data_IF_743836834356
#
_entry.id   IF_743836834356
#
_cell.length_a   1.000
_cell.length_b   1.000
_cell.length_c   1.000
_cell.angle_alpha   90.00
_cell.angle_beta   90.00
_cell.angle_gamma   90.00
#
_symmetry.space_group_name_H-M   'P 1'
#
loop_
_entity.id
_entity.type
_entity.pdbx_description
1 polymer ?
#
# COMPACT_ATOMS: atom_id res chain seq x y z
N UNK A 1 23.69 65.53 21.02
CA UNK A 1 23.37 64.21 21.21
C UNK A 1 23.11 63.11 20.12
N UNK A 2 24.38 62.49 19.97
CA UNK A 2 24.43 61.80 18.89
C UNK A 2 23.89 60.12 18.60
N UNK A 3 22.86 59.70 18.73
CA UNK A 3 21.93 58.59 18.36
C UNK A 3 22.41 57.54 17.45
N UNK A 4 22.79 56.50 17.80
CA UNK A 4 23.32 55.58 17.24
C UNK A 4 22.15 54.77 17.12
N UNK A 5 22.76 54.97 15.09
CA UNK A 5 21.42 54.01 14.70
C UNK A 5 21.75 51.79 15.16
N UNK A 6 20.66 51.85 15.20
CA UNK A 6 21.06 50.26 14.86
C UNK A 6 21.24 50.23 14.18
N UNK A 7 22.75 49.22 13.41
CA UNK A 7 23.10 48.69 12.47
C UNK A 7 22.81 47.54 12.13
N UNK A 8 21.98 47.12 11.32
CA UNK A 8 21.26 46.02 10.78
C UNK A 8 22.01 44.91 10.33
N UNK A 9 22.25 44.21 11.09
CA UNK A 9 23.30 42.76 10.31
C UNK A 9 22.68 42.10 9.73
N UNK A 10 23.01 42.12 7.95
CA UNK A 10 22.41 41.28 7.31
C UNK A 10 23.13 40.08 7.40
N UNK A 11 22.65 38.97 6.87
CA UNK A 11 23.15 37.40 6.43
C UNK A 11 24.34 37.85 5.67
N UNK A 12 25.40 36.95 5.55
CA UNK A 12 26.57 36.94 4.69
C UNK A 12 26.09 35.44 3.43
N UNK A 13 26.44 36.36 2.50
CA UNK A 13 26.10 35.31 1.20
C UNK A 13 26.74 33.99 1.21
N UNK A 14 28.14 33.69 2.19
CA UNK A 14 28.80 32.67 2.24
C UNK A 14 28.01 31.61 3.54
N UNK A 15 27.29 32.37 4.12
CA UNK A 15 26.36 31.84 5.52
C UNK A 15 25.18 31.02 4.45
N UNK A 16 24.98 31.98 3.95
CA UNK A 16 23.82 30.92 2.36
C UNK A 16 23.99 29.70 1.92
N UNK A 17 25.36 29.89 1.50
CA UNK A 17 25.79 29.22 0.81
C UNK A 17 26.24 28.14 1.61
N UNK A 18 26.98 28.10 2.76
CA UNK A 18 27.01 26.27 3.36
C UNK A 18 25.34 25.88 4.18
N UNK A 19 24.70 26.68 4.52
CA UNK A 19 23.30 26.16 4.87
C UNK A 19 22.96 25.29 3.23
N UNK A 20 22.64 26.25 2.11
CA UNK A 20 22.58 25.05 1.42
C UNK A 20 23.25 24.05 0.60
N UNK A 21 24.51 23.88 1.04
CA UNK A 21 25.71 22.86 1.17
C UNK A 21 24.99 21.45 1.77
N UNK A 22 24.46 22.11 2.76
CA UNK A 22 24.10 20.85 4.14
C UNK A 22 22.66 20.82 4.23
N UNK A 23 22.00 21.28 3.38
CA UNK A 23 20.83 21.26 3.25
C UNK A 23 20.87 20.05 1.72
N UNK A 24 21.73 20.50 0.80
CA UNK A 24 21.66 19.66 -0.61
C UNK A 24 22.16 18.25 0.05
N UNK A 25 22.69 18.11 0.67
CA UNK A 25 23.26 16.75 1.28
C UNK A 25 22.10 16.22 2.04
N UNK A 26 21.45 16.61 2.81
CA UNK A 26 20.61 15.61 3.78
C UNK A 26 19.16 15.35 2.57
N UNK A 27 18.90 16.44 1.64
CA UNK A 27 18.05 16.38 0.54
C UNK A 27 17.98 14.69 -0.40
N UNK A 28 19.00 14.70 -0.46
CA UNK A 28 19.97 13.45 -1.61
C UNK A 28 19.41 12.43 -0.54
N UNK A 29 19.58 12.43 0.11
CA UNK A 29 19.47 10.98 1.09
C UNK A 29 18.08 11.35 1.61
N UNK A 30 17.18 12.08 2.20
CA UNK A 30 16.18 12.07 2.42
C UNK A 30 15.02 11.64 1.30
N UNK A 31 15.13 12.43 0.21
CA UNK A 31 14.06 12.01 -0.72
C UNK A 31 13.66 10.75 -1.23
N UNK A 32 14.44 9.99 -1.41
CA UNK A 32 14.68 8.43 -1.90
C UNK A 32 14.15 7.50 -0.54
N UNK A 33 14.20 7.67 0.50
CA UNK A 33 13.76 7.25 2.26
C UNK A 33 12.10 7.65 2.28
N UNK A 34 12.07 9.04 2.04
CA UNK A 34 10.57 9.37 2.51
C UNK A 34 9.34 9.14 0.99
N UNK A 35 9.97 8.96 0.03
CA UNK A 35 8.98 8.41 -1.08
C UNK A 35 9.00 7.17 -0.84
N UNK A 36 10.00 6.18 -0.51
CA UNK A 36 9.52 4.57 0.15
C UNK A 36 8.57 4.81 1.18
N UNK A 37 8.21 5.72 2.30
CA UNK A 37 7.94 5.91 3.25
C UNK A 37 6.49 6.17 3.10
N UNK A 38 6.07 6.57 1.86
CA UNK A 38 4.62 7.26 1.35
C UNK A 38 4.10 6.14 0.55
N UNK A 39 4.99 5.73 -0.19
CA UNK A 39 4.66 4.28 -0.82
C UNK A 39 4.13 2.74 -0.12
N UNK A 40 4.96 2.79 1.03
CA UNK A 40 4.44 1.75 2.13
C UNK A 40 3.29 2.33 2.59
N UNK A 41 2.73 3.38 2.75
CA UNK A 41 1.71 3.78 3.66
C UNK A 41 0.59 3.57 2.66
N UNK A 42 0.65 3.82 1.34
CA UNK A 42 -0.39 3.58 0.19
C UNK A 42 -0.66 2.30 0.52
N UNK A 43 0.48 0.87 0.16
CA UNK A 43 0.68 -0.06 0.06
C UNK A 43 -0.08 -0.52 1.54
N UNK A 44 -0.17 -0.72 2.47
CA UNK A 44 -0.68 -0.70 3.88
C UNK A 44 -2.76 -0.35 3.61
N UNK A 45 -3.13 0.14 2.61
CA UNK A 45 -4.79 0.49 2.04
C UNK A 45 -4.54 -0.81 1.07
N UNK A 46 -3.93 -1.34 0.51
CA UNK A 46 -4.16 -2.42 -0.51
C UNK A 46 -3.95 -3.87 0.60
N UNK A 47 -3.19 -3.72 1.32
CA UNK A 47 -3.08 -5.22 2.27
C UNK A 47 -4.34 -4.68 3.12
N UNK A 48 -4.70 -3.78 3.60
CA UNK A 48 -6.17 -4.10 4.38
C UNK A 48 -7.45 -4.29 4.05
N UNK A 49 -7.30 -3.76 2.30
CA UNK A 49 -8.65 -4.39 1.54
C UNK A 49 -8.18 -5.98 1.18
N UNK A 50 -7.22 -6.49 0.77
CA UNK A 50 -6.90 -7.86 0.96
C UNK A 50 -7.25 -8.71 1.66
N UNK A 51 -7.09 -7.76 2.94
CA UNK A 51 -6.81 -8.92 4.47
C UNK A 51 -9.02 -9.14 4.76
N UNK A 52 -9.86 -7.93 4.07
CA UNK A 52 -11.18 -7.57 3.95
C UNK A 52 -11.76 -8.94 2.55
N UNK A 53 -11.23 -9.00 1.69
CA UNK A 53 -11.73 -10.07 0.73
C UNK A 53 -11.18 -11.16 1.01
N UNK A 54 -9.88 -11.79 1.98
CA UNK A 54 -9.68 -12.81 2.21
C UNK A 54 -10.82 -13.51 3.49
N UNK A 55 -11.06 -12.29 4.79
CA UNK A 55 -11.90 -12.71 5.26
C UNK A 55 -13.22 -12.90 4.77
N UNK A 56 -14.04 -12.49 4.11
CA UNK A 56 -15.16 -12.27 3.37
C UNK A 56 -15.05 -13.74 2.75
N UNK A 57 -13.75 -14.24 2.03
CA UNK A 57 -13.74 -15.12 1.02
C UNK A 57 -13.99 -16.68 2.25
N UNK A 58 -12.85 -16.40 3.57
CA UNK A 58 -13.49 -17.75 4.37
C UNK A 58 -14.55 -18.16 4.75
N UNK A 59 -15.22 -16.61 5.26
CA UNK A 59 -16.83 -16.78 5.51
C UNK A 59 -17.52 -17.70 4.53
N UNK A 60 -17.45 -17.42 3.09
CA UNK A 60 -18.13 -17.72 1.86
C UNK A 60 -17.47 -18.83 1.89
N UNK A 61 -16.55 -19.56 2.03
CA UNK A 61 -16.35 -21.03 2.10
C UNK A 61 -16.64 -21.69 2.75
N UNK A 62 -16.77 -21.41 4.26
CA UNK A 62 -17.22 -22.53 5.71
C UNK A 62 -19.14 -22.69 4.84
N UNK A 63 -19.69 -21.33 4.78
CA UNK A 63 -21.16 -21.39 4.23
C UNK A 63 -20.94 -22.47 2.87
N UNK A 64 -20.23 -22.23 2.25
CA UNK A 64 -20.65 -22.77 0.72
C UNK A 64 -19.65 -23.98 0.24
N UNK A 65 -18.52 -24.05 0.74
CA UNK A 65 -17.88 -25.02 0.47
C UNK A 65 -16.36 -24.98 -0.75
N UNK A 66 -16.92 -23.63 -1.06
CA UNK A 66 -16.26 -23.33 -2.22
C UNK A 66 -15.80 -21.50 -2.12
N UNK A 67 -14.56 -21.25 -2.85
CA UNK A 67 -13.77 -19.75 -2.88
C UNK A 67 -15.24 -19.39 -4.13
N UNK A 68 -15.67 -17.81 -3.95
CA UNK A 68 -16.40 -16.88 -4.58
C UNK A 68 -15.26 -16.82 -5.54
N UNK A 69 -15.51 -16.81 -6.93
CA UNK A 69 -14.48 -16.16 -8.07
C UNK A 69 -15.07 -15.25 -8.04
N UNK A 70 -14.31 -13.69 -8.51
CA UNK A 70 -14.77 -12.55 -8.61
C UNK A 70 -13.94 -11.89 -9.63
N UNK A 71 -14.51 -11.46 -10.83
CA UNK A 71 -13.89 -10.72 -11.89
C UNK A 71 -13.12 -9.06 -11.26
N UNK A 72 -12.27 -8.59 -11.55
CA UNK A 72 -11.72 -6.95 -10.84
C UNK A 72 -12.90 -6.24 -11.33
N UNK A 73 -13.28 -5.49 -9.97
CA UNK A 73 -14.39 -4.95 -9.90
C UNK A 73 -13.96 -3.90 -8.22
N UNK A 74 -14.89 -3.15 -8.19
CA UNK A 74 -14.82 -2.18 -7.22
C UNK A 74 -15.31 -2.74 -6.15
N UNK A 75 -16.54 -3.12 -5.81
CA UNK A 75 -17.33 -3.84 -5.15
C UNK A 75 -18.04 -4.97 -5.68
N UNK A 76 -18.18 -6.43 -4.60
CA UNK A 76 -18.95 -7.32 -4.80
C UNK A 76 -20.10 -7.48 -3.69
N UNK A 77 -21.15 -7.41 -3.37
CA UNK A 77 -22.27 -7.50 -2.67
C UNK A 77 -22.54 -9.01 -2.20
N UNK A 78 -21.93 -10.07 -2.53
CA UNK A 78 -22.19 -11.10 -1.90
C UNK A 78 -20.84 -11.62 -0.98
N UNK A 79 -19.89 -10.82 -1.34
CA UNK A 79 -18.44 -10.62 -0.18
C UNK A 79 -18.93 -9.67 0.31
N UNK A 80 -19.71 -9.11 0.54
CA UNK A 80 -19.90 -7.65 1.23
C UNK A 80 -18.60 -6.60 1.47
N UNK A 81 -17.44 -6.70 0.36
CA UNK A 81 -16.95 -6.02 0.15
C UNK A 81 -16.61 -4.55 -0.91
N UNK A 82 -16.42 -3.56 -0.30
CA UNK A 82 -16.12 -2.08 -1.42
C UNK A 82 -15.16 -1.39 -1.02
N UNK A 83 -14.15 -1.70 -2.07
CA UNK A 83 -13.14 -0.50 -2.32
C UNK A 83 -13.31 0.28 -3.00
N UNK A 84 -14.33 0.97 -3.26
CA UNK A 84 -14.29 2.00 -4.43
C UNK A 84 -14.52 3.08 -3.23
N UNK A 85 -14.10 3.43 -1.59
CA UNK A 85 -13.83 4.00 -0.61
C UNK A 85 -12.15 4.48 -0.88
N UNK A 86 -11.83 3.64 -0.78
CA UNK A 86 -10.20 3.50 -0.81
C UNK A 86 -9.41 4.72 -1.72
N UNK A 87 -8.57 5.44 -0.88
CA UNK A 87 -7.70 6.23 -2.43
C UNK A 87 -6.85 6.04 -3.40
N UNK A 88 -6.15 4.88 -2.98
CA UNK A 88 -5.30 4.11 -3.91
C UNK A 88 -5.50 2.81 -4.42
N UNK A 89 -6.51 1.87 -3.87
CA UNK A 89 -6.27 0.92 -4.37
C UNK A 89 -8.19 0.31 -4.56
N UNK A 90 -8.75 0.41 -5.87
CA UNK A 90 -10.14 0.98 -6.28
C UNK A 90 -11.04 -0.63 -6.34
N UNK A 91 -10.07 -1.52 -6.62
CA UNK A 91 -10.16 -2.85 -7.19
C UNK A 91 -9.66 -3.79 -6.64
N UNK A 92 -10.60 -5.29 -6.76
CA UNK A 92 -9.77 -6.00 -6.33
C UNK A 92 -10.33 -7.43 -7.28
N UNK A 93 -9.96 -8.39 -7.32
CA UNK A 93 -10.08 -9.71 -7.73
C UNK A 93 -9.97 -10.77 -6.81
N UNK A 94 -10.77 -12.16 -7.36
CA UNK A 94 -10.49 -13.15 -6.98
C UNK A 94 -10.15 -14.58 -7.76
N UNK A 95 -9.21 -15.29 -8.33
CA UNK A 95 -9.37 -16.12 -9.19
C UNK A 95 -9.30 -17.32 -8.29
N UNK A 96 -9.69 -18.40 -8.84
CA UNK A 96 -10.05 -19.65 -8.20
C UNK A 96 -9.34 -20.92 -9.14
N UNK A 97 -9.01 -21.99 -8.96
CA UNK A 97 -8.26 -23.28 -9.30
C UNK A 97 -8.72 -24.40 -8.51
N UNK A 98 -8.84 -25.56 -9.34
CA UNK A 98 -9.18 -26.60 -8.41
C UNK A 98 -10.62 -26.58 -7.69
N UNK A 99 -10.55 -28.10 -7.23
CA UNK A 99 -11.87 -28.57 -7.00
C UNK A 99 -11.80 -29.12 -4.95
N UNK A 100 -13.16 -29.03 -4.37
CA UNK A 100 -13.29 -29.37 -3.13
C UNK A 100 -11.81 -28.60 -1.95
N UNK A 101 -11.60 -29.75 -1.26
CA UNK A 101 -10.38 -29.57 -0.62
C UNK A 101 -8.74 -28.92 -0.99
N UNK A 102 -8.84 -29.49 -1.95
CA UNK A 102 -7.55 -28.97 -3.07
C UNK A 102 -8.15 -27.76 -4.19
N UNK A 103 -8.91 -26.91 -3.49
CA UNK A 103 -9.35 -25.18 -4.44
C UNK A 103 -8.01 -24.20 -3.87
N UNK A 104 -7.61 -23.81 -4.93
CA UNK A 104 -7.05 -22.31 -4.58
C UNK A 104 -7.67 -21.14 -4.64
N UNK A 105 -7.56 -20.24 -3.80
CA UNK A 105 -8.01 -19.11 -4.94
C UNK A 105 -6.80 -17.97 -4.74
N UNK A 106 -6.79 -17.13 -5.01
CA UNK A 106 -5.56 -15.82 -5.20
C UNK A 106 -6.69 -14.54 -5.46
N UNK A 107 -6.37 -14.15 -4.28
CA UNK A 107 -6.63 -12.90 -3.89
C UNK A 107 -5.89 -11.93 -4.75
N UNK A 108 -6.32 -10.56 -5.64
CA UNK A 108 -5.11 -9.54 -6.33
C UNK A 108 -6.02 -8.20 -6.03
N UNK A 109 -5.32 -7.55 -5.56
CA UNK A 109 -5.51 -6.28 -5.29
C UNK A 109 -4.76 -5.22 -6.47
N UNK A 110 -5.27 -4.64 -7.93
CA UNK A 110 -4.13 -4.26 -8.24
C UNK A 110 -3.68 -2.42 -7.58
N UNK A 111 -2.55 -2.77 -7.96
CA UNK A 111 -1.51 -1.16 -7.80
C UNK A 111 -1.74 -0.44 -8.96
N UNK A 112 -1.01 0.46 -9.09
CA UNK A 112 -0.97 1.49 -9.96
C UNK A 112 -0.36 0.84 -11.22
N UNK A 113 0.66 -0.66 -11.05
CA UNK A 113 0.90 -1.19 -12.12
C UNK A 113 1.23 -2.77 -11.64
N UNK A 114 1.11 -3.60 -12.22
CA UNK A 114 0.89 -5.45 -12.13
C UNK A 114 2.32 -5.94 -11.19
N UNK A 115 3.48 -4.36 -11.10
CA UNK A 115 4.57 -4.82 -9.99
C UNK A 115 4.16 -4.22 -8.66
N UNK A 116 3.04 -3.56 -8.50
CA UNK A 116 2.93 -3.20 -7.02
C UNK A 116 1.19 -3.27 -6.79
N UNK A 117 0.82 -4.98 -7.78
CA UNK A 117 -0.48 -5.63 -6.94
C UNK A 117 0.22 -6.41 -5.89
N UNK A 118 -0.89 -6.12 -4.84
CA UNK A 118 -0.90 -7.31 -3.89
C UNK A 118 -1.64 -8.53 -3.96
N UNK A 119 -0.94 -9.89 -4.11
CA UNK A 119 -1.43 -10.75 -4.37
C UNK A 119 -0.96 -11.70 -3.31
N UNK A 120 -2.13 -12.62 -2.93
CA UNK A 120 -2.46 -13.57 -1.88
C UNK A 120 -3.06 -14.69 -2.12
N UNK A 121 -2.35 -15.95 -1.75
CA UNK A 121 -3.01 -17.45 -2.45
C UNK A 121 -3.64 -18.21 -1.52
N UNK A 122 -4.32 -18.39 -1.28
CA UNK A 122 -4.77 -19.04 -0.45
C UNK A 122 -5.63 -20.62 -1.03
N UNK A 123 -5.20 -21.59 0.23
CA UNK A 123 -5.81 -22.99 -0.09
C UNK A 123 -6.69 -23.59 0.74
N UNK A 124 -8.05 -23.92 0.00
CA UNK A 124 -9.12 -24.54 0.41
C UNK A 124 -8.63 -25.60 2.52
N UNK A 125 -9.05 -25.48 3.13
CA UNK A 125 -8.67 -26.84 4.06
C UNK A 125 -6.94 -26.26 4.86
N UNK A 126 -6.33 -25.10 4.30
CA UNK A 126 -4.98 -24.69 5.01
C UNK A 126 -5.83 -23.43 5.99
N UNK A 127 -4.52 -22.97 6.77
CA UNK A 127 -4.67 -21.76 6.93
C UNK A 127 -4.36 -20.43 5.85
N UNK A 128 -5.65 -19.92 5.63
CA UNK A 128 -5.28 -19.47 4.36
C UNK A 128 -4.55 -17.60 4.99
N UNK A 129 -3.55 -18.22 4.37
CA UNK A 129 -2.18 -16.56 4.71
C UNK A 129 -3.11 -15.56 5.01
N UNK A 130 -2.87 -15.03 6.25
CA UNK A 130 -2.69 -13.28 6.57
C UNK A 130 -2.06 -12.91 5.45
N UNK A 131 -2.10 -11.21 4.88
CA UNK A 131 -1.18 -10.41 4.42
C UNK A 131 -0.17 -10.57 4.40
N UNK A 132 0.71 -11.49 4.62
CA UNK A 132 1.89 -11.01 4.63
C UNK A 132 3.37 -10.14 3.95
N UNK A 133 2.93 -9.99 2.65
CA UNK A 133 4.13 -8.65 2.07
C UNK A 133 3.07 -7.90 1.44
N UNK A 134 3.56 -6.32 1.41
CA UNK A 134 3.08 -5.17 0.73
C UNK A 134 3.46 -4.82 -0.20
N UNK A 135 4.40 -5.69 -0.79
CA UNK A 135 4.38 -6.03 -2.08
C UNK A 135 5.64 -5.16 -2.43
N UNK A 136 6.33 -4.51 -1.49
CA UNK A 136 7.35 -3.20 -2.15
C UNK A 136 8.72 -4.44 -1.49
N UNK A 137 9.01 -4.97 -2.81
CA UNK A 137 10.26 -5.69 -2.41
C UNK A 137 11.51 -5.10 -1.48
N UNK A 138 11.59 -5.96 -0.44
CA UNK A 138 12.87 -5.47 0.21
C UNK A 138 14.39 -5.26 -0.44
N UNK A 139 14.66 -4.35 -1.05
CA UNK A 139 15.97 -4.04 -1.81
C UNK A 139 16.39 -3.17 -0.54
#
# INVERSE_FOLDING_TARGET
>A
MKKKGNEAAGFTLVELVVVMVIVGILASLSVPMYRAYINRSRAQEGVSLAGAVIGAQKVYYTEFGYFKPVSSTGNDSVLGVDARGNTYFKTFAVTTSGTGAAATMVVTVPGADAAKDITVTGTAGATIPTVLDDGLKKD
#
